data_IF_588501975332
#
_entry.id   IF_588501975332
#
_cell.length_a   1.000
_cell.length_b   1.000
_cell.length_c   1.000
_cell.angle_alpha   90.00
_cell.angle_beta   90.00
_cell.angle_gamma   90.00
#
_symmetry.space_group_name_H-M   'P 1'
#
loop_
_entity.id
_entity.type
_entity.pdbx_description
1 polymer ?
#
# COMPACT_ATOMS: atom_id res chain seq x y z
N UNK A 1 4.40 3.57 -23.13
CA UNK A 1 3.42 3.81 -22.49
C UNK A 1 3.46 4.22 -21.11
N UNK A 2 4.44 5.30 -20.40
CA UNK A 2 4.57 5.50 -18.99
C UNK A 2 3.23 5.73 -17.90
N UNK A 3 3.39 4.95 -17.37
CA UNK A 3 2.45 4.70 -16.40
C UNK A 3 2.42 5.63 -14.84
N UNK A 4 3.43 6.26 -15.29
CA UNK A 4 3.98 7.65 -14.12
C UNK A 4 4.35 8.78 -15.02
N UNK A 5 3.50 9.97 -13.89
CA UNK A 5 4.02 11.51 -14.61
C UNK A 5 5.19 11.51 -14.07
N UNK A 6 6.18 12.40 -15.00
CA UNK A 6 7.44 12.26 -14.10
C UNK A 6 7.62 13.83 -13.93
N UNK A 7 6.59 14.32 -13.61
CA UNK A 7 6.14 15.75 -12.63
C UNK A 7 5.24 15.12 -11.39
N UNK A 8 5.15 14.15 -10.83
CA UNK A 8 4.51 13.22 -10.06
C UNK A 8 5.56 13.82 -8.56
N UNK A 9 4.89 13.97 -7.65
CA UNK A 9 5.27 14.63 -6.37
C UNK A 9 5.98 13.01 -5.65
N UNK A 10 6.47 12.72 -5.33
CA UNK A 10 7.00 11.03 -4.16
C UNK A 10 7.07 11.74 -2.86
N UNK A 11 6.68 10.54 -1.84
CA UNK A 11 7.02 10.37 -0.53
C UNK A 11 7.39 8.88 -0.21
N UNK A 12 8.33 8.86 0.98
CA UNK A 12 8.59 8.22 1.88
C UNK A 12 8.19 7.94 2.91
N UNK A 13 7.92 6.51 3.74
CA UNK A 13 7.29 6.73 4.94
C UNK A 13 8.42 6.29 5.96
N UNK A 14 8.87 7.71 6.37
CA UNK A 14 10.29 8.02 7.10
C UNK A 14 9.90 6.99 8.56
N UNK A 15 10.41 5.75 8.42
CA UNK A 15 10.49 4.75 9.69
C UNK A 15 11.34 4.96 10.94
N UNK A 16 10.51 4.69 12.22
CA UNK A 16 11.33 5.27 13.61
C UNK A 16 11.93 3.45 13.89
N UNK A 17 12.69 3.03 14.99
CA UNK A 17 13.11 2.07 15.61
C UNK A 17 11.92 1.56 15.93
N UNK A 18 10.68 1.49 16.07
CA UNK A 18 9.67 1.17 16.70
C UNK A 18 8.77 0.62 16.11
N UNK A 19 8.34 -0.42 15.84
CA UNK A 19 7.05 -1.02 15.17
C UNK A 19 5.52 -0.68 15.56
N UNK A 20 5.36 -0.15 16.56
CA UNK A 20 4.37 0.30 17.08
C UNK A 20 3.95 2.05 16.98
N UNK A 21 5.01 2.63 16.62
CA UNK A 21 5.08 4.18 16.39
C UNK A 21 4.69 3.96 14.64
N UNK A 22 5.33 3.44 14.32
CA UNK A 22 5.49 3.28 12.61
C UNK A 22 4.06 2.82 12.13
N UNK A 23 3.62 2.15 12.92
CA UNK A 23 1.77 1.64 12.65
C UNK A 23 1.03 3.06 12.83
N UNK A 24 1.27 3.46 14.38
CA UNK A 24 0.52 4.82 14.26
C UNK A 24 1.10 5.39 13.14
N UNK A 25 1.80 5.56 12.96
CA UNK A 25 2.70 6.69 12.06
C UNK A 25 1.57 6.83 10.58
N UNK A 26 1.78 5.42 9.59
CA UNK A 26 1.21 5.04 9.08
C UNK A 26 -0.35 5.23 9.07
N UNK A 27 -0.76 4.85 10.29
CA UNK A 27 -2.37 5.08 10.25
C UNK A 27 -2.68 6.67 10.19
N UNK A 28 -1.94 7.66 10.69
CA UNK A 28 -2.30 8.68 10.31
C UNK A 28 -2.10 9.22 8.92
N UNK A 29 -1.49 8.94 8.62
CA UNK A 29 -1.06 9.09 6.97
C UNK A 29 -2.85 8.83 6.16
N UNK A 30 -2.85 7.42 6.70
CA UNK A 30 -3.86 6.63 6.00
C UNK A 30 -5.19 7.42 6.19
N UNK A 31 -5.58 7.69 7.61
CA UNK A 31 -6.86 8.78 8.34
C UNK A 31 -6.71 9.83 7.26
N UNK A 32 -5.71 10.51 7.02
CA UNK A 32 -6.01 11.47 6.02
C UNK A 32 -6.10 11.74 4.62
N UNK A 33 -5.73 9.82 4.05
CA UNK A 33 -6.40 10.24 2.67
C UNK A 33 -7.56 9.27 2.43
N UNK A 34 -8.01 9.07 3.45
CA UNK A 34 -9.36 8.32 4.00
C UNK A 34 -10.72 9.15 4.22
N UNK A 35 -10.16 10.81 4.25
CA UNK A 35 -10.71 11.11 4.59
C UNK A 35 -11.81 12.12 3.32
N UNK A 36 -10.79 12.18 1.99
CA UNK A 36 -11.54 12.64 0.50
C UNK A 36 -11.00 11.86 -0.35
N UNK A 37 -11.43 12.03 -1.70
CA UNK A 37 -11.98 11.54 -2.67
C UNK A 37 -10.10 11.66 -3.46
N UNK A 38 -9.25 11.64 -2.83
CA UNK A 38 -8.06 12.12 -3.60
C UNK A 38 -7.58 10.42 -3.95
N UNK A 39 -8.09 9.09 -3.42
CA UNK A 39 -7.16 7.88 -3.30
C UNK A 39 -7.64 7.31 -4.65
N UNK A 40 -6.87 7.23 -5.45
CA UNK A 40 -6.91 6.75 -6.80
C UNK A 40 -6.48 4.92 -6.38
N UNK A 41 -5.21 4.69 -5.55
CA UNK A 41 -5.29 3.17 -5.54
C UNK A 41 -4.39 2.99 -4.53
N UNK A 42 -4.31 1.97 -3.59
CA UNK A 42 -3.38 1.53 -2.50
C UNK A 42 -3.01 0.06 -2.94
N UNK A 43 -1.61 -0.06 -2.80
CA UNK A 43 -1.71 -1.49 -2.95
C UNK A 43 -0.60 -2.18 -2.50
N UNK A 44 -1.31 -3.18 -1.56
CA UNK A 44 -0.48 -3.57 -0.46
C UNK A 44 0.33 -4.41 -0.96
N UNK A 45 1.57 -4.96 -0.87
CA UNK A 45 2.40 -5.94 -1.38
C UNK A 45 3.02 -7.18 -0.19
N UNK A 46 3.02 -8.11 -0.06
CA UNK A 46 4.38 -8.86 0.60
C UNK A 46 5.29 -8.73 -0.31
N UNK A 47 6.51 -8.61 1.12
CA UNK A 47 8.24 -8.41 -0.17
C UNK A 47 8.56 -9.45 1.07
N UNK A 48 9.06 -10.15 0.28
CA UNK A 48 10.32 -11.35 0.73
C UNK A 48 11.86 -10.00 0.74
N UNK A 49 12.54 -9.59 2.29
CA UNK A 49 13.72 -9.28 2.27
C UNK A 49 14.58 -10.38 1.89
N UNK A 50 15.71 -9.46 1.47
CA UNK A 50 17.30 -10.28 1.59
C UNK A 50 17.30 -11.34 2.91
N UNK A 51 17.85 -10.88 3.61
CA UNK A 51 17.15 -11.71 5.09
C UNK A 51 15.89 -13.25 5.02
N UNK A 52 15.30 -13.35 4.25
CA UNK A 52 14.33 -14.08 3.91
C UNK A 52 12.85 -13.83 4.97
N UNK A 53 12.80 -12.90 5.67
CA UNK A 53 11.79 -12.10 6.45
C UNK A 53 10.71 -11.74 5.41
N UNK A 54 9.42 -12.04 5.71
CA UNK A 54 7.89 -11.63 4.63
C UNK A 54 7.74 -10.46 5.62
N UNK A 55 7.56 -9.44 4.90
CA UNK A 55 7.51 -7.62 4.82
C UNK A 55 6.15 -7.22 4.59
N UNK A 56 5.56 -6.13 5.26
CA UNK A 56 4.76 -5.29 3.84
C UNK A 56 5.11 -4.12 3.23
N UNK A 57 4.66 -3.96 2.18
CA UNK A 57 5.20 -3.08 1.67
C UNK A 57 3.44 -2.40 1.05
N UNK A 58 3.59 -1.17 1.28
CA UNK A 58 2.45 -0.11 0.54
C UNK A 58 3.02 0.97 -0.35
N UNK A 59 2.27 0.81 -1.78
CA UNK A 59 2.04 1.83 -2.60
C UNK A 59 1.25 2.33 -2.60
N UNK A 60 0.68 4.21 -2.43
CA UNK A 60 -0.12 4.78 -2.75
C UNK A 60 -0.35 5.29 -3.64
N UNK A 61 -1.06 5.36 -4.41
CA UNK A 61 -1.40 6.14 -6.05
C UNK A 61 -2.51 7.45 -5.58
N UNK A 62 -2.45 8.69 -5.56
CA UNK A 62 -3.49 9.41 -4.77
C UNK A 62 -3.44 11.37 -5.81
N UNK A 63 -4.12 11.98 -5.89
CA UNK A 63 -3.99 13.08 -5.99
C UNK A 63 -4.06 13.91 -5.10
N UNK A 64 -3.19 15.06 -4.94
CA UNK A 64 -3.08 16.20 -3.86
C UNK A 64 -4.36 17.11 -4.25
N UNK A 65 -3.80 17.63 -5.62
CA UNK A 65 -5.11 18.44 -6.36
C UNK A 65 -5.54 17.57 -7.18
N UNK A 66 -6.72 18.10 -7.98
CA UNK A 66 -6.89 17.87 -9.26
C UNK A 66 -5.63 17.38 -10.53
N UNK A 67 -4.97 18.22 -10.20
CA UNK A 67 -3.97 18.24 -11.27
C UNK A 67 -2.29 17.61 -10.71
N UNK A 68 -2.31 17.52 -9.12
CA UNK A 68 -1.03 17.16 -8.98
C UNK A 68 -1.00 15.58 -8.49
N UNK A 69 -0.69 14.83 -8.99
CA UNK A 69 -0.40 13.57 -8.60
C UNK A 69 0.35 13.05 -7.78
N UNK A 70 0.13 12.25 -6.59
CA UNK A 70 1.66 11.66 -6.04
C UNK A 70 1.58 10.40 -5.96
N UNK A 71 2.83 9.93 -5.56
CA UNK A 71 3.01 8.55 -5.07
C UNK A 71 3.85 8.66 -3.83
N UNK A 72 2.87 7.50 -2.75
CA UNK A 72 3.66 7.39 -1.22
C UNK A 72 4.00 6.17 -1.31
N UNK A 73 5.54 5.94 -1.14
CA UNK A 73 5.96 4.27 -0.65
C UNK A 73 5.92 3.98 0.60
N UNK A 74 5.52 2.92 1.42
CA UNK A 74 5.79 2.73 2.90
C UNK A 74 6.12 1.17 2.56
N UNK A 75 7.46 0.94 2.35
CA UNK A 75 8.25 -0.30 2.19
C UNK A 75 9.16 -0.42 3.69
N UNK A 76 9.32 -0.38 4.95
CA UNK A 76 9.96 -0.71 5.54
C UNK A 76 9.73 -2.13 6.76
N UNK A 77 10.75 -2.61 7.19
CA UNK A 77 11.10 -3.45 8.06
C UNK A 77 10.25 -3.71 9.49
N UNK A 78 9.32 -2.82 9.75
CA UNK A 78 8.70 -2.62 10.75
C UNK A 78 7.07 -3.39 11.08
N UNK A 79 7.01 -3.71 9.57
CA UNK A 79 5.50 -4.46 9.37
C UNK A 79 5.89 -5.71 8.86
N UNK A 80 6.68 -6.76 9.47
CA UNK A 80 6.93 -7.84 9.18
C UNK A 80 6.19 -9.09 9.89
N UNK A 81 6.59 -10.56 9.22
CA UNK A 81 5.69 -11.06 9.96
C UNK A 81 5.34 -11.83 11.39
N UNK A 82 7.05 -11.01 11.80
CA UNK A 82 7.53 -10.90 13.63
C UNK A 82 6.18 -9.95 14.29
N UNK A 83 5.15 -8.98 13.26
CA UNK A 83 4.39 -8.45 13.88
C UNK A 83 2.94 -8.38 13.40
N UNK A 84 2.69 -9.79 12.88
CA UNK A 84 1.73 -10.06 12.15
C UNK A 84 0.15 -9.31 13.17
N UNK A 85 0.10 -9.27 14.27
CA UNK A 85 -1.07 -8.60 14.75
C UNK A 85 -0.73 -7.11 14.75
N UNK A 86 0.16 -6.35 13.91
CA UNK A 86 0.11 -5.13 13.75
C UNK A 86 -0.46 -4.61 12.41
N UNK A 87 -0.44 -5.80 11.21
CA UNK A 87 -0.49 -5.99 10.01
C UNK A 87 -1.97 -5.96 10.17
N UNK A 88 -2.36 -7.13 11.18
CA UNK A 88 -4.31 -7.49 11.13
C UNK A 88 -4.85 -6.43 11.64
N UNK A 89 -4.42 -5.18 12.63
CA UNK A 89 -4.68 -4.13 13.00
C UNK A 89 -4.71 -3.23 11.57
N UNK A 90 -3.76 -3.09 10.83
CA UNK A 90 -3.74 -2.21 9.71
C UNK A 90 -4.94 -2.39 8.48
N UNK A 91 -4.63 -4.25 8.47
CA UNK A 91 -5.26 -4.43 7.27
C UNK A 91 -7.05 -3.70 7.67
N UNK A 92 -7.48 -4.66 9.54
CA UNK A 92 -8.85 -4.30 10.02
C UNK A 92 -8.95 -2.74 9.35
N UNK A 93 -7.79 -1.84 9.82
CA UNK A 93 -8.85 -0.08 9.60
C UNK A 93 -9.09 0.00 8.03
N UNK A 94 -8.07 -1.00 7.31
CA UNK A 94 -8.40 -0.28 5.88
C UNK A 94 -9.67 -1.14 5.23
N UNK A 95 -9.91 -2.17 5.45
CA UNK A 95 -11.45 -2.67 5.11
C UNK A 95 -12.64 -1.81 5.55
N UNK A 96 -12.62 -1.02 6.94
CA UNK A 96 -13.49 -0.46 7.52
C UNK A 96 -13.50 0.85 7.02
N UNK A 97 -12.73 1.22 5.66
CA UNK A 97 -12.72 2.15 5.02
C UNK A 97 -13.12 1.84 4.11
N UNK A 98 -12.52 1.06 3.48
CA UNK A 98 -13.17 0.42 2.40
C UNK A 98 -15.35 0.42 2.52
N UNK A 99 -15.14 0.19 3.80
CA UNK A 99 -16.73 -0.58 3.64
C UNK A 99 -17.72 0.74 3.56
N UNK A 100 -17.03 2.08 4.05
CA UNK A 100 -17.85 2.93 4.58
C UNK A 100 -18.02 3.43 2.85
N UNK A 101 -16.77 3.55 2.33
CA UNK A 101 -16.89 3.97 0.77
C UNK A 101 -18.04 2.91 -0.08
N UNK A 102 -18.26 2.21 0.27
CA UNK A 102 -19.23 1.07 -0.82
C UNK A 102 -20.36 1.81 -0.37
N UNK A 103 -20.62 2.08 1.19
CA UNK A 103 -22.06 2.17 2.33
C UNK A 103 -22.35 3.32 1.48
N UNK A 104 -21.17 4.48 1.26
CA UNK A 104 -21.83 5.94 0.91
C UNK A 104 -22.62 6.07 -0.55
N UNK A 105 -23.21 5.35 -1.60
CA UNK A 105 -24.08 4.77 -2.29
C UNK A 105 -23.91 5.77 -3.84
N UNK A 106 -22.73 6.09 -4.00
CA UNK A 106 -21.94 6.34 -5.38
C UNK A 106 -22.26 5.52 -6.49
N UNK A 107 -22.22 5.99 -7.11
CA UNK A 107 -23.00 4.99 -8.31
C UNK A 107 -21.10 4.37 -8.22
N UNK A 108 -20.63 3.14 -8.65
CA UNK A 108 -19.57 2.62 -9.28
C UNK A 108 -19.68 2.83 -10.12
N UNK A 109 -18.77 3.90 -10.98
CA UNK A 109 -18.37 3.96 -12.32
C UNK A 109 -17.58 2.56 -12.77
N UNK A 110 -17.84 2.58 -14.25
CA UNK A 110 -17.19 1.10 -14.25
C UNK A 110 -15.46 1.13 -14.01
N UNK A 111 -14.51 0.09 -13.35
CA UNK A 111 -13.77 0.48 -13.12
C UNK A 111 -12.99 0.92 -11.05
N UNK A 112 -14.42 1.06 -10.43
CA UNK A 112 -14.39 1.92 -9.49
C UNK A 112 -14.33 1.09 -8.22
N UNK A 113 -14.75 0.23 -8.03
CA UNK A 113 -14.85 -0.50 -6.86
C UNK A 113 -14.35 -0.91 -5.88
N UNK A 114 -12.81 -0.64 -6.22
CA UNK A 114 -11.30 -1.24 -5.78
C UNK A 114 -10.76 0.08 -5.34
N UNK A 115 -10.53 0.84 -4.40
CA UNK A 115 -9.41 1.46 -4.50
C UNK A 115 -8.02 0.77 -3.48
N UNK A 116 -8.32 0.00 -3.16
CA UNK A 116 -7.49 -0.99 -2.27
C UNK A 116 -7.00 -2.32 -2.72
N UNK A 117 -6.01 -2.41 -2.66
CA UNK A 117 -5.66 -3.91 -3.50
C UNK A 117 -4.83 -4.71 -2.57
N UNK A 118 -4.94 -5.99 -2.52
CA UNK A 118 -3.89 -6.72 -1.77
C UNK A 118 -3.24 -7.89 -2.70
N UNK A 119 -2.27 -7.45 -3.10
CA UNK A 119 -1.52 -7.89 -4.02
C UNK A 119 -0.60 -9.61 -3.56
N UNK A 120 -1.52 -10.24 -4.36
CA UNK A 120 -1.14 -11.86 -4.26
C UNK A 120 0.40 -12.39 -4.46
N UNK A 121 1.01 -11.58 -5.41
CA UNK A 121 2.68 -11.69 -6.02
C UNK A 121 3.68 -10.86 -5.06
N UNK A 122 4.33 -11.74 -4.83
CA UNK A 122 5.41 -10.69 -3.97
C UNK A 122 5.59 -9.80 -4.89
N UNK A 123 6.43 -8.37 -4.21
CA UNK A 123 7.19 -7.46 -4.95
C UNK A 123 8.72 -7.61 -5.10
N UNK A 124 9.52 -6.68 -5.59
CA UNK A 124 10.99 -6.75 -4.74
C UNK A 124 11.25 -6.44 -3.85
N UNK A 125 12.08 -6.41 -2.69
CA UNK A 125 12.71 -5.54 -1.43
C UNK A 125 13.20 -4.18 -2.29
N UNK A 126 12.81 -3.54 -1.69
CA UNK A 126 13.14 -1.62 -2.17
C UNK A 126 13.43 -1.17 -0.98
N UNK A 127 13.59 -1.89 0.23
CA UNK A 127 14.74 -1.03 1.29
C UNK A 127 15.34 -0.51 1.03
N UNK A 128 16.53 -0.46 0.42
CA UNK A 128 17.75 -0.71 0.36
C UNK A 128 17.66 0.78 -0.69
N UNK A 129 16.47 1.05 -1.35
CA UNK A 129 16.52 2.42 -2.37
C UNK A 129 16.48 3.38 -1.58
N UNK A 130 17.31 4.57 -2.33
CA UNK A 130 17.09 5.89 -1.56
C UNK A 130 15.64 6.75 -2.27
N UNK A 131 15.33 6.54 -3.34
CA UNK A 131 14.85 6.94 -4.28
C UNK A 131 13.31 6.63 -4.19
N UNK A 132 11.85 7.69 -3.63
CA UNK A 132 10.78 6.90 -3.50
C UNK A 132 10.23 6.84 -4.85
N UNK A 133 10.51 7.20 -6.13
CA UNK A 133 10.30 7.31 -7.28
C UNK A 133 10.34 5.97 -7.84
N UNK A 134 11.84 5.53 -7.89
CA UNK A 134 12.45 4.15 -8.26
C UNK A 134 11.52 3.03 -7.62
N UNK A 135 11.44 3.12 -6.13
CA UNK A 135 10.51 2.07 -5.51
C UNK A 135 8.90 1.73 -5.76
N UNK A 136 8.18 3.39 -6.23
CA UNK A 136 7.23 3.00 -6.80
C UNK A 136 6.72 2.51 -8.13
N UNK A 137 8.16 3.11 -8.71
CA UNK A 137 7.87 2.56 -10.35
C UNK A 137 8.02 0.96 -10.47
N UNK A 138 8.80 0.58 -9.42
CA UNK A 138 9.03 -0.98 -9.32
C UNK A 138 7.92 -1.85 -8.52
N UNK A 139 7.11 -1.12 -7.54
CA UNK A 139 5.99 -1.82 -7.45
C UNK A 139 4.70 -1.82 -7.94
N UNK A 140 4.56 -0.59 -9.03
CA UNK A 140 3.86 -0.73 -10.55
C UNK A 140 4.25 -1.46 -11.19
N UNK A 141 5.47 -1.37 -11.46
CA UNK A 141 5.91 -2.65 -12.65
C UNK A 141 5.51 -4.20 -12.12
N UNK A 142 5.66 -4.09 -11.43
CA UNK A 142 5.06 -5.55 -10.85
C UNK A 142 3.94 -5.67 -10.96
N UNK A 143 2.55 -5.23 -10.30
CA UNK A 143 1.75 -4.99 -10.73
C UNK A 143 0.96 -5.23 -11.98
N UNK A 144 1.56 -4.26 -12.44
CA UNK A 144 1.31 -4.22 -14.05
C UNK A 144 1.58 -6.04 -15.11
N UNK A 145 2.58 -6.38 -14.36
CA UNK A 145 3.40 -7.58 -14.89
C UNK A 145 2.07 -8.78 -14.43
N UNK A 146 1.68 -8.78 -13.31
CA UNK A 146 1.37 -9.97 -12.64
C UNK A 146 -0.20 -10.30 -13.06
N UNK A 147 -1.05 -9.76 -13.71
CA UNK A 147 -2.35 -10.06 -14.24
C UNK A 147 -3.17 -10.00 -13.79
N UNK A 148 -3.37 -8.48 -12.53
CA UNK A 148 -4.45 -8.59 -11.90
C UNK A 148 -4.60 -9.81 -10.64
N UNK A 149 -4.50 -10.14 -10.09
CA UNK A 149 -4.50 -11.80 -8.70
C UNK A 149 -4.54 -10.71 -7.33
N UNK A 150 -5.72 -9.44 -6.97
CA UNK A 150 -5.46 -9.49 -5.92
C UNK A 150 -6.60 -10.16 -5.07
N UNK A 151 -6.07 -10.32 -3.75
CA UNK A 151 -6.68 -11.58 -2.69
C UNK A 151 -7.38 -10.73 -2.13
N UNK A 152 -8.40 -11.65 -0.69
CA UNK A 152 -8.78 -10.88 0.59
C UNK A 152 -8.28 -10.76 1.12
N UNK A 153 -7.92 -9.70 2.44
CA UNK A 153 -7.23 -8.95 3.21
C UNK A 153 -7.03 -10.24 4.33
N UNK A 154 -7.88 -11.18 4.50
CA UNK A 154 -7.96 -12.59 5.27
C UNK A 154 -6.77 -13.56 4.52
N UNK A 155 -7.07 -13.42 3.27
CA UNK A 155 -5.88 -14.19 2.07
C UNK A 155 -4.33 -13.90 2.52
N UNK A 156 -4.73 -12.40 2.27
CA UNK A 156 -3.41 -11.67 2.74
C UNK A 156 -2.73 -11.89 3.60
N UNK A 157 -3.36 -11.67 4.70
CA UNK A 157 -2.57 -11.75 6.20
C UNK A 157 -2.24 -13.27 6.52
N UNK A 158 -3.09 -14.17 5.85
CA UNK A 158 -2.65 -15.94 6.00
C UNK A 158 -1.17 -16.02 5.17
N UNK A 159 -0.60 -14.92 4.51
CA UNK A 159 0.66 -14.76 4.15
C UNK A 159 2.03 -14.68 4.89
N UNK A 160 1.47 -13.89 6.05
CA UNK A 160 2.70 -13.07 7.14
C UNK A 160 2.52 -14.42 8.27
N UNK A 161 1.63 -15.05 8.64
CA UNK A 161 1.11 -15.69 9.56
C UNK A 161 1.66 -17.28 9.26
N UNK A 162 2.16 -17.63 7.44
CA UNK A 162 1.93 -18.93 7.55
C UNK A 162 3.81 -19.14 7.05
N UNK A 163 4.35 -18.06 7.41
CA UNK A 163 6.27 -17.35 7.72
C UNK A 163 6.83 -18.19 8.58
#
# INVERSE_FOLDING_TARGET
MGFFDEKAITGRFTNSDIAKQNLHGFSNIWSNFTSGDKLKGAFFFPVRSSDGELRLAVWIDYYETAETHCYLVIDGPFLSAANVELIAELLGLTEAFQGKLLASGAPAVAGVGQKVFYCKYAAPDTVDLHDALEAAHKFAETWLKTDWHSMTAEEFLQLFQST
#
